data_IF_705482045518
#
_entry.id   IF_705482045518
#
_cell.length_a   1.000
_cell.length_b   1.000
_cell.length_c   1.000
_cell.angle_alpha   90.00
_cell.angle_beta   90.00
_cell.angle_gamma   90.00
#
_symmetry.space_group_name_H-M   'P 1'
#
loop_
_entity.id
_entity.type
_entity.pdbx_description
1 polymer ?
#
# COMPACT_ATOMS: atom_id res chain seq x y z
N UNK A 1 -34.72 18.62 7.47
CA UNK A 1 -34.09 18.84 8.57
C UNK A 1 -32.65 18.31 8.13
N UNK A 2 -31.90 18.60 9.61
CA UNK A 2 -30.70 18.62 9.10
C UNK A 2 -30.01 17.13 8.92
N UNK A 3 -29.05 16.70 7.84
CA UNK A 3 -28.72 15.57 7.67
C UNK A 3 -27.85 15.21 9.34
N UNK A 4 -27.43 14.14 9.68
CA UNK A 4 -26.74 13.59 10.25
C UNK A 4 -25.00 13.96 9.82
N UNK A 5 -24.06 13.67 10.80
CA UNK A 5 -22.91 14.06 10.67
C UNK A 5 -22.39 13.01 9.60
N UNK A 6 -21.55 13.04 8.65
CA UNK A 6 -20.88 11.88 7.78
C UNK A 6 -20.25 10.89 9.35
N UNK A 7 -20.28 9.87 9.02
CA UNK A 7 -19.14 8.56 9.75
C UNK A 7 -18.49 7.72 9.28
N UNK A 8 -19.09 7.53 8.15
CA UNK A 8 -19.00 6.46 7.28
C UNK A 8 -18.39 6.60 6.01
N UNK A 9 -18.43 6.12 4.82
CA UNK A 9 -18.89 6.22 3.75
C UNK A 9 -17.54 5.39 2.12
N UNK A 10 -18.33 4.48 2.15
CA UNK A 10 -17.53 3.64 0.55
C UNK A 10 -18.28 3.36 -0.25
N UNK A 11 -17.90 2.59 -1.45
CA UNK A 11 -18.10 2.64 -2.83
C UNK A 11 -18.58 0.95 -2.57
N UNK A 12 -19.95 -0.18 -2.92
CA UNK A 12 -19.84 -0.83 -3.16
C UNK A 12 -18.46 -1.73 -3.99
N UNK A 13 -18.12 -3.24 -4.03
CA UNK A 13 -17.47 -4.07 -4.32
C UNK A 13 -17.25 -3.60 -6.09
N UNK A 14 -18.26 -3.42 -6.68
CA UNK A 14 -18.64 -2.88 -8.52
C UNK A 14 -18.72 -1.70 -8.42
N UNK A 15 -19.01 -0.41 -7.41
CA UNK A 15 -18.64 0.37 -7.81
C UNK A 15 -20.36 1.47 -8.51
N UNK A 16 -20.92 0.31 -8.07
CA UNK A 16 -22.55 0.77 -8.63
C UNK A 16 -22.93 1.27 -7.57
N UNK A 17 -22.92 1.21 -6.59
CA UNK A 17 -23.99 1.87 -5.02
C UNK A 17 -22.76 1.98 -4.09
N UNK A 18 -23.00 3.43 -3.76
CA UNK A 18 -22.54 4.11 -2.52
C UNK A 18 -23.13 3.91 -1.19
N UNK A 19 -22.45 3.49 -0.58
CA UNK A 19 -22.82 3.28 1.33
C UNK A 19 -22.39 4.75 2.22
N UNK A 20 -23.74 4.99 2.63
CA UNK A 20 -23.21 6.37 3.42
C UNK A 20 -23.86 6.17 5.19
N UNK A 21 -23.27 6.15 5.62
CA UNK A 21 -23.11 5.64 7.70
C UNK A 21 -22.85 7.14 7.80
N UNK A 22 -24.15 7.99 8.95
CA UNK A 22 -24.19 9.09 9.68
C UNK A 22 -24.57 8.56 10.88
N UNK A 23 -24.52 9.79 11.37
CA UNK A 23 -24.87 9.92 13.10
C UNK A 23 -26.15 9.63 13.51
N UNK A 24 -27.34 9.56 12.33
CA UNK A 24 -29.03 9.12 12.62
C UNK A 24 -29.35 8.41 11.86
N UNK A 25 -28.31 7.33 11.14
CA UNK A 25 -28.62 6.11 10.50
C UNK A 25 -28.14 6.53 9.39
N UNK A 26 -28.32 5.50 7.96
CA UNK A 26 -27.37 4.92 6.45
C UNK A 26 -28.89 5.29 5.45
N UNK A 27 -28.10 5.77 4.38
CA UNK A 27 -27.94 5.56 3.14
C UNK A 27 -27.24 5.11 2.06
N UNK A 28 -28.34 4.82 0.95
CA UNK A 28 -27.47 3.50 -0.13
C UNK A 28 -28.38 4.34 -1.29
N UNK A 29 -27.05 4.89 -1.93
CA UNK A 29 -27.77 5.66 -3.19
C UNK A 29 -26.81 4.78 -4.55
N UNK A 30 -27.36 4.69 -5.87
CA UNK A 30 -26.61 4.21 -7.08
C UNK A 30 -25.64 5.58 -7.43
N UNK A 31 -24.34 4.92 -8.30
CA UNK A 31 -23.79 6.38 -8.60
C UNK A 31 -24.29 6.37 -10.01
N UNK A 32 -24.74 5.89 -11.00
CA UNK A 32 -25.23 6.15 -12.44
C UNK A 32 -26.21 5.50 -12.35
N UNK A 33 -27.18 6.21 -12.36
CA UNK A 33 -27.62 7.50 -12.20
C UNK A 33 -27.40 8.12 -10.85
N UNK A 34 -26.90 8.80 -10.39
CA UNK A 34 -26.88 9.03 -9.04
C UNK A 34 -28.42 9.68 -8.36
N UNK A 35 -29.24 8.45 -7.57
CA UNK A 35 -29.98 8.47 -7.02
C UNK A 35 -29.95 7.54 -5.42
N UNK A 36 -31.43 7.80 -4.84
CA UNK A 36 -31.51 7.35 -3.54
C UNK A 36 -31.94 5.87 -3.64
N UNK A 37 -31.82 4.96 -3.32
CA UNK A 37 -31.80 3.94 -3.13
C UNK A 37 -32.83 3.27 -2.01
N UNK A 38 -32.11 3.67 -0.54
CA UNK A 38 -32.28 3.29 0.60
C UNK A 38 -31.93 4.27 1.73
N UNK A 39 -32.47 4.59 2.68
CA UNK A 39 -32.68 5.43 4.04
C UNK A 39 -33.28 4.76 5.21
N UNK A 40 -32.27 4.71 6.01
CA UNK A 40 -32.95 4.26 7.84
C UNK A 40 -32.35 5.34 8.77
N UNK A 41 -33.35 6.26 9.14
CA UNK A 41 -32.88 7.28 9.92
C UNK A 41 -32.80 6.78 11.70
N UNK A 42 -32.85 5.76 11.39
CA UNK A 42 -32.47 4.64 12.85
C UNK A 42 -31.02 4.29 13.05
N UNK A 43 -30.57 4.72 14.53
CA UNK A 43 -29.18 4.57 15.58
C UNK A 43 -28.10 5.41 14.81
N UNK A 44 -26.95 5.32 15.11
CA UNK A 44 -25.46 6.26 14.61
C UNK A 44 -24.91 4.70 14.39
N UNK A 45 -24.64 5.10 12.92
CA UNK A 45 -23.95 3.72 12.25
C UNK A 45 -22.13 4.06 12.22
N UNK A 46 -21.46 3.73 12.35
CA UNK A 46 -19.92 4.30 12.57
C UNK A 46 -19.15 3.55 11.35
N UNK A 47 -20.13 1.79 10.29
CA UNK A 47 -19.44 1.50 9.24
C UNK A 47 -20.78 0.44 8.60
N UNK A 48 -20.31 1.17 7.43
CA UNK A 48 -21.11 0.29 6.78
C UNK A 48 -20.76 -0.17 5.01
N UNK A 49 -20.98 -0.79 5.26
CA UNK A 49 -20.25 -2.16 4.09
C UNK A 49 -21.41 -3.33 3.07
N UNK A 50 -21.47 -2.91 2.18
CA UNK A 50 -22.46 -3.96 1.00
C UNK A 50 -21.85 -5.22 1.17
N UNK A 51 -23.26 -5.80 0.11
CA UNK A 51 -22.67 -7.01 -0.52
C UNK A 51 -22.90 -6.72 -1.99
N UNK A 52 -21.86 -6.34 -2.89
CA UNK A 52 -22.31 -5.61 -4.10
C UNK A 52 -23.75 -5.01 -4.23
N UNK A 53 -24.58 -5.40 -5.22
CA UNK A 53 -25.92 -4.64 -5.41
C UNK A 53 -27.31 -5.47 -4.87
N UNK A 54 -26.49 -6.34 -3.67
CA UNK A 54 -27.57 -6.92 -3.14
C UNK A 54 -28.38 -6.46 -1.64
N UNK A 55 -29.66 -6.82 -1.49
CA UNK A 55 -30.05 -6.11 0.07
C UNK A 55 -30.02 -6.60 1.53
N UNK A 56 -28.74 -7.39 1.13
CA UNK A 56 -27.51 -7.13 2.45
C UNK A 56 -26.56 -6.31 2.60
N UNK A 57 -26.40 -5.80 4.19
CA UNK A 57 -25.91 -4.65 4.37
C UNK A 57 -25.11 -4.98 5.72
N UNK A 58 -23.62 -4.97 6.35
CA UNK A 58 -23.30 -5.09 7.03
C UNK A 58 -23.08 -3.83 7.73
N UNK A 59 -23.69 -3.81 9.13
CA UNK A 59 -23.64 -2.36 10.17
C UNK A 59 -23.03 -2.53 11.06
N UNK A 60 -22.28 -1.61 11.68
CA UNK A 60 -21.38 -1.44 12.81
C UNK A 60 -22.24 -0.15 13.43
N UNK A 61 -23.06 -0.65 14.63
CA UNK A 61 -24.02 0.17 15.38
C UNK A 61 -23.14 1.14 16.87
N UNK A 62 -22.79 0.27 17.65
CA UNK A 62 -21.78 0.06 18.43
C UNK A 62 -20.27 -0.27 18.74
N UNK A 63 -19.23 0.03 18.64
CA UNK A 63 -18.02 -0.13 19.08
C UNK A 63 -17.56 -1.64 18.29
N UNK A 64 -18.47 -2.74 19.50
CA UNK A 64 -17.93 -4.56 19.60
C UNK A 64 -19.37 -5.17 18.81
N UNK A 65 -20.27 -4.73 18.03
CA UNK A 65 -21.53 -5.17 18.21
C UNK A 65 -21.95 -5.06 16.25
N UNK A 66 -22.03 -5.63 15.53
CA UNK A 66 -21.91 -6.08 13.85
C UNK A 66 -23.28 -6.35 14.13
N UNK A 67 -24.30 -5.78 13.43
CA UNK A 67 -25.68 -6.35 12.69
C UNK A 67 -26.15 -6.53 11.62
N UNK A 68 -26.25 -7.63 10.94
CA UNK A 68 -26.27 -7.88 9.25
C UNK A 68 -27.78 -7.90 8.98
N UNK A 69 -28.10 -6.85 8.09
CA UNK A 69 -29.28 -6.58 8.22
C UNK A 69 -29.61 -6.96 6.57
N UNK A 70 -31.23 -7.55 6.39
CA UNK A 70 -31.57 -7.66 5.28
C UNK A 70 -32.42 -5.95 4.56
N UNK A 71 -32.20 -5.10 4.10
CA UNK A 71 -32.71 -3.99 3.71
C UNK A 71 -33.83 -3.95 3.27
N UNK A 72 -34.28 -4.55 2.24
CA UNK A 72 -35.98 -5.35 1.58
C UNK A 72 -36.67 -5.75 2.07
N UNK A 73 -36.38 -6.22 3.47
CA UNK A 73 -37.12 -7.17 4.36
C UNK A 73 -37.42 -5.82 5.66
N UNK A 74 -36.37 -5.07 6.06
CA UNK A 74 -36.03 -4.07 7.19
C UNK A 74 -36.16 -5.11 8.18
N UNK A 75 -35.39 -6.42 8.38
CA UNK A 75 -35.46 -7.23 9.22
C UNK A 75 -33.49 -7.57 9.41
N UNK A 76 -33.18 -7.63 10.46
CA UNK A 76 -32.20 -8.06 10.94
C UNK A 76 -31.84 -9.97 10.46
N UNK A 77 -30.78 -10.25 10.33
CA UNK A 77 -30.55 -11.66 9.70
C UNK A 77 -29.73 -12.50 11.22
N UNK A 78 -28.52 -11.25 11.53
CA UNK A 78 -28.10 -12.03 12.55
C UNK A 78 -27.14 -10.36 13.37
N UNK A 79 -26.66 -10.95 14.40
CA UNK A 79 -26.05 -9.93 15.15
C UNK A 79 -24.98 -10.74 15.90
N UNK A 80 -23.78 -10.19 15.86
CA UNK A 80 -22.51 -10.71 15.91
C UNK A 80 -21.53 -9.81 17.02
N UNK A 81 -21.33 -9.80 18.36
CA UNK A 81 -20.62 -9.24 19.17
C UNK A 81 -19.35 -9.87 19.55
N UNK A 82 -17.95 -8.91 19.27
CA UNK A 82 -16.92 -9.04 19.35
C UNK A 82 -16.01 -8.26 20.63
N UNK A 83 -14.92 -8.74 21.41
CA UNK A 83 -14.13 -8.81 22.27
C UNK A 83 -13.53 -7.54 22.42
N UNK A 84 -13.20 -6.87 21.19
CA UNK A 84 -12.29 -5.71 21.31
C UNK A 84 -13.53 -4.97 19.79
N UNK A 85 -12.95 -3.49 19.38
CA UNK A 85 -13.94 -2.88 18.56
C UNK A 85 -13.15 -2.81 17.02
N UNK A 86 -14.24 -3.47 16.37
CA UNK A 86 -14.16 -3.54 14.82
C UNK A 86 -13.72 -2.22 14.46
N UNK A 87 -12.60 -2.64 13.95
CA UNK A 87 -12.29 -1.35 13.10
C UNK A 87 -12.45 -1.28 11.05
N UNK A 88 -12.79 -2.58 10.73
CA UNK A 88 -12.90 -2.83 9.49
C UNK A 88 -13.93 -4.13 9.22
N UNK A 89 -14.80 -4.16 8.54
CA UNK A 89 -15.47 -5.18 8.06
C UNK A 89 -15.42 -5.39 6.80
N UNK A 90 -15.70 -6.59 5.80
CA UNK A 90 -15.37 -6.59 3.90
C UNK A 90 -16.21 -7.74 3.79
N UNK A 91 -16.94 -7.46 2.54
CA UNK A 91 -17.54 -8.76 2.29
C UNK A 91 -17.38 -9.16 0.98
N UNK A 92 -17.55 -10.72 0.25
CA UNK A 92 -17.91 -10.96 -0.75
C UNK A 92 -18.99 -12.00 -0.87
N UNK A 93 -19.08 -12.67 -2.01
CA UNK A 93 -20.13 -13.63 -2.14
C UNK A 93 -19.88 -15.25 -1.43
N UNK A 94 -18.60 -15.31 -0.63
CA UNK A 94 -18.08 -16.63 -0.04
C UNK A 94 -18.20 -16.53 1.74
N UNK A 95 -17.51 -14.54 2.07
CA UNK A 95 -16.71 -14.68 3.21
C UNK A 95 -17.12 -13.30 3.74
N UNK A 96 -17.56 -13.12 5.10
CA UNK A 96 -17.67 -12.18 5.76
C UNK A 96 -16.38 -12.10 6.71
N UNK A 97 -15.38 -11.19 6.53
CA UNK A 97 -14.16 -10.60 7.17
C UNK A 97 -14.55 -9.66 8.53
N UNK A 98 -14.32 -9.73 9.41
CA UNK A 98 -14.25 -8.93 10.47
C UNK A 98 -13.07 -8.31 11.22
N UNK A 99 -12.79 -6.61 11.25
CA UNK A 99 -11.01 -6.79 11.57
C UNK A 99 -11.01 -5.81 12.89
N UNK A 100 -10.65 -6.78 13.52
CA UNK A 100 -10.39 -6.35 15.05
C UNK A 100 -8.60 -5.51 15.10
N UNK A 101 -8.32 -4.97 15.97
CA UNK A 101 -6.62 -4.57 15.98
C UNK A 101 -5.97 -5.84 15.77
N UNK A 102 -6.02 -6.48 16.86
CA UNK A 102 -5.09 -8.11 16.49
C UNK A 102 -5.44 -9.26 16.28
N UNK A 103 -6.99 -9.36 15.73
CA UNK A 103 -7.56 -10.56 15.22
C UNK A 103 -7.95 -10.41 13.89
N UNK A 104 -8.31 -10.91 13.00
CA UNK A 104 -9.70 -10.97 11.94
C UNK A 104 -10.36 -12.29 11.78
N UNK A 105 -11.54 -11.72 11.94
CA UNK A 105 -12.81 -13.40 11.92
C UNK A 105 -13.25 -13.82 10.34
N UNK A 106 -13.00 -14.41 10.28
CA UNK A 106 -13.33 -15.43 9.18
C UNK A 106 -14.86 -15.79 8.87
N UNK A 107 -15.53 -15.52 8.67
CA UNK A 107 -17.10 -16.10 8.76
C UNK A 107 -17.44 -16.62 7.30
N UNK A 108 -18.22 -17.46 6.89
CA UNK A 108 -18.83 -17.80 5.96
C UNK A 108 -20.76 -17.29 5.80
N UNK A 109 -20.06 -16.27 4.52
CA UNK A 109 -21.77 -15.42 4.55
C UNK A 109 -22.84 -16.11 4.45
N UNK A 110 -22.92 -17.09 3.91
CA UNK A 110 -24.06 -17.84 3.52
C UNK A 110 -24.80 -18.57 4.97
N UNK A 111 -24.54 -18.74 5.89
CA UNK A 111 -24.67 -19.64 7.24
C UNK A 111 -24.08 -18.81 8.47
N UNK A 112 -23.36 -17.68 8.20
CA UNK A 112 -22.24 -16.85 9.19
C UNK A 112 -21.93 -17.34 10.46
N UNK A 113 -21.82 -18.81 10.05
CA UNK A 113 -20.49 -19.94 10.72
C UNK A 113 -19.28 -19.12 10.70
N UNK A 114 -18.41 -18.96 12.11
CA UNK A 114 -17.23 -18.47 12.04
C UNK A 114 -16.54 -19.62 11.43
N UNK A 115 -15.26 -19.52 10.72
CA UNK A 115 -14.56 -20.04 9.85
C UNK A 115 -12.77 -20.14 10.72
N UNK A 116 -12.67 -19.21 10.58
CA UNK A 116 -11.33 -18.98 11.39
C UNK A 116 -10.73 -17.77 11.70
N UNK A 117 -10.68 -18.05 13.27
CA UNK A 117 -9.60 -16.12 13.59
C UNK A 117 -8.50 -16.14 12.90
N UNK A 118 -7.98 -15.19 12.67
CA UNK A 118 -6.49 -15.54 12.04
C UNK A 118 -5.82 -13.96 13.00
N UNK A 119 -4.92 -14.30 13.86
CA UNK A 119 -4.72 -13.53 15.14
C UNK A 119 -3.18 -12.60 13.77
N UNK A 120 -2.99 -11.20 14.35
CA UNK A 120 -2.18 -10.82 13.35
C UNK A 120 -1.30 -9.79 14.49
N UNK A 121 -0.09 -8.96 14.00
CA UNK A 121 0.24 -7.62 14.49
C UNK A 121 -0.52 -6.69 14.67
N UNK A 122 -0.91 -5.65 15.54
CA UNK A 122 -1.64 -4.91 15.92
C UNK A 122 -1.31 -4.12 14.92
N UNK A 123 -2.41 -3.48 14.82
CA UNK A 123 -3.06 -3.15 13.18
C UNK A 123 -4.74 -2.26 13.38
N UNK A 124 -4.27 -1.20 13.93
CA UNK A 124 -4.82 0.08 14.03
C UNK A 124 -5.67 0.71 13.08
N UNK A 125 -5.04 0.79 11.81
CA UNK A 125 -5.79 1.54 10.75
C UNK A 125 -6.33 0.60 10.05
N UNK A 126 -6.48 -0.40 10.46
CA UNK A 126 -7.39 -2.09 9.36
C UNK A 126 -7.02 -2.16 8.50
N UNK A 127 -5.69 -2.11 8.13
CA UNK A 127 -5.18 -2.13 6.71
C UNK A 127 -4.99 -3.99 6.19
N UNK A 128 -6.44 -3.90 5.05
CA UNK A 128 -6.84 -5.24 4.59
C UNK A 128 -7.35 -5.08 3.01
N UNK A 129 -7.31 -6.22 2.79
CA UNK A 129 -7.75 -6.37 1.44
C UNK A 129 -8.39 -7.55 0.95
N UNK A 130 -9.72 -7.81 0.85
CA UNK A 130 -10.52 -8.85 0.50
C UNK A 130 -10.78 -8.46 -0.72
N UNK A 131 -10.42 -9.97 -1.68
CA UNK A 131 -11.00 -9.91 -3.12
C UNK A 131 -12.84 -9.69 -3.23
N UNK A 132 -13.02 -9.30 -3.85
CA UNK A 132 -14.68 -9.36 -4.83
C UNK A 132 -14.83 -11.11 -5.44
N UNK A 133 -13.82 -11.43 -5.44
CA UNK A 133 -13.87 -12.57 -6.60
C UNK A 133 -14.14 -13.73 -5.44
N UNK A 134 -15.04 -14.54 -6.13
CA UNK A 134 -15.45 -15.97 -5.27
C UNK A 134 -14.75 -17.19 -5.65
N UNK A 135 -13.63 -17.02 -6.53
CA UNK A 135 -12.70 -18.24 -6.82
C UNK A 135 -11.51 -17.88 -6.52
N UNK A 136 -10.93 -16.48 -6.81
CA UNK A 136 -9.54 -16.24 -6.42
C UNK A 136 -9.91 -15.26 -4.79
N UNK A 137 -10.48 -15.86 -3.90
CA UNK A 137 -11.42 -15.42 -2.79
C UNK A 137 -9.90 -15.36 -1.50
N UNK A 138 -9.13 -14.25 -2.14
CA UNK A 138 -7.99 -14.04 -1.02
C UNK A 138 -7.99 -12.76 -0.16
N UNK A 139 -7.62 -12.89 1.19
CA UNK A 139 -7.09 -11.95 1.57
C UNK A 139 -5.37 -11.23 1.97
N UNK A 140 -5.78 -9.79 1.70
CA UNK A 140 -4.21 -9.77 2.12
C UNK A 140 -4.45 -8.59 2.92
N UNK A 141 -3.32 -8.85 4.21
CA UNK A 141 -3.13 -8.07 5.29
C UNK A 141 -1.38 -7.98 5.35
N UNK A 142 -1.23 -6.98 6.33
CA UNK A 142 0.56 -6.92 6.78
C UNK A 142 1.08 -8.32 7.79
N UNK A 143 1.78 -8.97 6.97
CA UNK A 143 2.80 -10.13 7.61
C UNK A 143 2.31 -9.61 9.29
N UNK A 144 2.01 -10.60 9.84
CA UNK A 144 1.79 -10.67 11.41
C UNK A 144 3.48 -11.42 11.62
N UNK A 145 4.58 -10.60 13.07
CA UNK A 145 5.35 -11.14 13.37
C UNK A 145 5.18 -10.96 14.75
N UNK A 146 5.21 -12.72 15.00
CA UNK A 146 5.62 -12.90 16.44
C UNK A 146 6.27 -12.60 17.50
N UNK A 147 6.11 -11.59 18.74
CA UNK A 147 6.79 -11.55 19.78
C UNK A 147 7.89 -12.35 19.96
N UNK A 148 9.20 -12.80 19.64
CA UNK A 148 10.07 -13.15 20.94
C UNK A 148 10.15 -12.99 21.71
N UNK A 149 10.94 -14.37 22.83
CA UNK A 149 10.47 -13.93 24.32
C UNK A 149 11.40 -13.47 24.69
N UNK A 150 11.45 -12.07 24.77
CA UNK A 150 12.69 -11.41 25.96
C UNK A 150 12.66 -11.54 27.04
N UNK A 151 13.74 -12.29 27.72
CA UNK A 151 13.64 -12.59 28.90
C UNK A 151 13.83 -11.47 30.30
N UNK A 152 13.00 -10.54 29.86
CA UNK A 152 13.05 -8.97 30.66
C UNK A 152 11.51 -9.65 31.64
N UNK A 153 12.03 -9.52 33.08
CA UNK A 153 10.83 -9.91 33.88
C UNK A 153 9.99 -8.62 33.67
N UNK A 154 9.20 -8.03 33.51
CA UNK A 154 8.02 -7.40 33.79
C UNK A 154 7.19 -7.27 34.59
N UNK A 155 7.11 -6.50 35.60
CA UNK A 155 6.64 -6.26 36.89
C UNK A 155 5.19 -6.64 36.34
N UNK A 156 4.48 -7.37 37.70
CA UNK A 156 3.27 -8.03 37.96
C UNK A 156 2.27 -6.85 37.55
N UNK A 157 2.29 -5.73 37.94
CA UNK A 157 1.05 -4.78 37.24
C UNK A 157 1.30 -3.97 35.96
N UNK A 158 2.55 -4.50 35.23
CA UNK A 158 2.46 -4.05 33.58
C UNK A 158 1.16 -5.11 32.70
N UNK A 159 0.58 -3.97 32.07
CA UNK A 159 -0.18 -4.86 31.33
C UNK A 159 0.21 -5.67 30.59
N UNK A 160 -0.26 -7.11 30.39
CA UNK A 160 -0.35 -8.25 29.40
C UNK A 160 0.30 -7.43 27.65
N UNK A 161 1.26 -8.61 27.31
CA UNK A 161 1.98 -7.85 25.76
C UNK A 161 0.74 -8.56 24.89
N UNK A 162 0.77 -7.53 23.61
CA UNK A 162 0.25 -8.28 22.51
C UNK A 162 1.00 -9.72 22.19
N UNK A 163 0.62 -10.81 21.77
CA UNK A 163 1.71 -11.94 21.56
C UNK A 163 2.27 -11.68 19.92
N UNK A 164 1.87 -10.81 19.37
CA UNK A 164 2.86 -10.00 18.44
C UNK A 164 3.44 -8.88 18.27
N UNK A 165 4.36 -8.05 17.58
CA UNK A 165 4.80 -7.07 17.72
C UNK A 165 4.53 -6.16 16.15
N UNK A 166 4.04 -5.06 16.58
CA UNK A 166 3.26 -3.72 15.60
C UNK A 166 4.46 -3.86 14.10
N UNK A 167 3.90 -3.69 13.11
CA UNK A 167 4.79 -3.92 12.07
C UNK A 167 5.75 -2.88 11.63
N UNK A 168 7.18 -3.39 11.59
CA UNK A 168 7.95 -2.41 11.49
C UNK A 168 8.24 -2.44 9.69
N UNK A 169 7.81 -3.32 8.91
CA UNK A 169 8.08 -3.26 7.30
C UNK A 169 7.25 -3.38 6.87
N UNK A 170 6.86 -3.24 5.71
CA UNK A 170 5.36 -3.85 4.43
C UNK A 170 5.55 -4.72 3.90
N UNK A 171 5.49 -5.77 4.77
CA UNK A 171 5.64 -7.21 3.96
C UNK A 171 3.85 -7.38 4.19
N UNK A 172 3.39 -8.22 3.26
CA UNK A 172 2.07 -8.14 2.92
C UNK A 172 2.00 -9.77 2.68
N UNK A 173 0.99 -10.47 3.77
CA UNK A 173 0.77 -12.13 4.05
C UNK A 173 -0.59 -12.23 2.81
N UNK A 174 -0.63 -13.02 1.68
CA UNK A 174 -1.60 -13.30 1.20
C UNK A 174 -2.28 -15.12 1.66
N UNK A 175 -3.51 -15.32 2.16
CA UNK A 175 -4.22 -16.11 2.29
C UNK A 175 -5.13 -15.80 1.91
N UNK A 176 -5.29 -17.90 1.49
CA UNK A 176 -6.62 -18.25 1.00
C UNK A 176 -7.75 -18.16 1.78
N UNK A 177 -8.96 -17.89 1.51
CA UNK A 177 -10.02 -17.69 2.35
C UNK A 177 -11.41 -18.88 2.35
N UNK A 178 -10.54 -19.63 1.14
CA UNK A 178 -11.73 -20.99 0.91
C UNK A 178 -10.47 -22.11 1.24
N UNK A 179 -9.08 -22.26 1.52
CA UNK A 179 -8.11 -23.43 1.62
C UNK A 179 -8.28 -23.34 3.38
N UNK A 180 -8.44 -22.13 3.98
CA UNK A 180 -7.83 -21.59 4.99
C UNK A 180 -6.33 -21.82 5.54
N UNK A 181 -5.67 -20.88 4.14
CA UNK A 181 -4.30 -21.27 4.25
C UNK A 181 -3.22 -20.28 3.81
N UNK A 182 -2.33 -19.60 4.58
CA UNK A 182 -1.37 -18.68 3.81
C UNK A 182 -0.78 -18.99 2.61
N UNK A 183 -0.53 -18.21 1.41
CA UNK A 183 -0.03 -18.75 -0.01
C UNK A 183 1.15 -17.98 -0.10
N UNK A 184 1.36 -16.97 -0.11
CA UNK A 184 2.89 -16.13 -0.16
C UNK A 184 2.64 -14.95 0.29
N UNK A 185 4.05 -14.54 0.69
CA UNK A 185 4.32 -13.02 1.47
C UNK A 185 4.91 -12.25 0.51
N UNK A 186 4.70 -10.74 0.44
CA UNK A 186 4.93 -10.23 -1.08
C UNK A 186 6.08 -8.86 0.43
N UNK A 187 7.25 -8.78 -0.24
CA UNK A 187 8.12 -7.61 0.78
C UNK A 187 7.87 -6.21 -0.23
N UNK A 188 6.50 -6.21 -0.32
CA UNK A 188 6.23 -4.91 -0.66
C UNK A 188 6.83 -3.77 -0.83
N UNK A 189 7.03 -3.26 0.72
CA UNK A 189 7.84 -1.81 1.01
C UNK A 189 8.52 -2.51 2.22
N UNK A 190 9.74 -1.22 2.38
CA UNK A 190 11.06 -1.49 3.33
C UNK A 190 10.42 -0.55 4.49
N UNK A 191 9.16 -0.23 4.91
CA UNK A 191 8.29 0.67 5.66
C UNK A 191 6.85 0.27 5.99
N UNK A 192 6.58 0.20 7.15
CA UNK A 192 4.92 -0.29 7.60
C UNK A 192 3.99 0.54 6.15
N UNK A 193 2.90 -0.65 5.98
CA UNK A 193 2.14 -0.25 4.81
C UNK A 193 1.26 1.29 5.14
N UNK A 194 0.49 1.54 4.55
CA UNK A 194 -0.70 2.38 4.65
C UNK A 194 -1.97 2.39 4.71
N UNK A 195 -1.81 1.38 3.01
CA UNK A 195 -2.83 1.37 2.00
C UNK A 195 -3.16 0.04 1.32
N UNK A 196 -3.92 -0.75 1.02
CA UNK A 196 -3.70 -1.75 0.12
C UNK A 196 -4.83 -2.15 -0.80
N UNK A 197 -4.74 -2.68 -1.84
CA UNK A 197 -6.55 -3.01 -2.16
C UNK A 197 -6.51 -4.07 -3.53
N UNK A 198 -7.09 -4.97 -3.48
CA UNK A 198 -7.43 -5.82 -4.46
C UNK A 198 -8.33 -5.60 -5.48
N UNK A 199 -7.89 -5.89 -6.67
CA UNK A 199 -8.84 -6.02 -7.98
C UNK A 199 -10.51 -6.65 -7.65
N UNK A 200 -11.00 -6.35 -8.46
CA UNK A 200 -12.38 -7.58 -8.62
C UNK A 200 -12.10 -8.52 -9.41
N UNK A 201 -10.89 -9.27 -9.52
CA UNK A 201 -10.63 -10.50 -9.69
C UNK A 201 -9.89 -11.39 -9.20
N UNK A 202 -8.97 -10.50 -7.93
CA UNK A 202 -8.28 -11.52 -7.69
C UNK A 202 -7.29 -11.69 -8.16
N UNK A 203 -6.19 -10.98 -8.90
CA UNK A 203 -5.36 -11.02 -9.77
C UNK A 203 -3.94 -9.94 -9.41
N UNK A 204 -5.01 -8.91 -9.19
CA UNK A 204 -3.73 -8.03 -8.64
C UNK A 204 -4.00 -7.53 -7.46
N UNK A 205 -2.79 -6.95 -6.72
CA UNK A 205 -2.68 -5.93 -5.37
C UNK A 205 -1.99 -4.82 -5.93
N UNK A 206 -2.75 -3.79 -5.54
CA UNK A 206 -1.99 -2.61 -5.11
C UNK A 206 -1.29 -2.06 -3.51
N UNK A 207 0.05 -1.68 -3.37
CA UNK A 207 0.04 -1.53 -2.26
C UNK A 207 0.56 -0.11 -2.17
N UNK A 208 0.80 0.57 -0.56
CA UNK A 208 1.63 1.99 -0.23
C UNK A 208 2.00 1.77 1.13
N UNK A 209 3.08 2.45 1.37
CA UNK A 209 3.51 2.52 2.63
C UNK A 209 3.39 3.97 3.03
N UNK A 210 3.43 4.01 4.64
CA UNK A 210 3.39 5.34 5.26
C UNK A 210 3.97 6.50 4.73
N UNK A 211 4.96 5.87 3.59
CA UNK A 211 6.08 7.07 3.11
C UNK A 211 5.17 7.47 1.84
N UNK A 212 4.44 6.80 1.26
CA UNK A 212 3.47 7.02 0.18
C UNK A 212 3.77 7.36 -1.00
N UNK A 213 4.97 7.92 -1.67
CA UNK A 213 5.89 8.57 -2.39
C UNK A 213 5.68 7.24 -3.84
N UNK A 214 5.59 5.97 -3.34
CA UNK A 214 5.96 4.89 -3.83
C UNK A 214 4.79 4.37 -4.24
N UNK A 215 4.15 3.80 -4.93
CA UNK A 215 2.89 2.54 -5.01
C UNK A 215 3.00 1.78 -5.97
N UNK A 216 3.16 0.15 -5.13
CA UNK A 216 3.10 -1.09 -6.59
C UNK A 216 2.16 -1.81 -6.60
N UNK A 217 1.77 -2.42 -7.84
CA UNK A 217 1.06 -3.39 -8.57
C UNK A 217 1.71 -4.67 -8.12
N UNK A 218 1.31 -5.62 -7.63
CA UNK A 218 1.68 -7.22 -7.61
C UNK A 218 0.78 -7.98 -8.25
N UNK A 219 0.98 -9.13 -8.98
CA UNK A 219 0.50 -10.01 -9.32
C UNK A 219 0.32 -11.18 -8.21
N UNK A 220 -1.20 -11.72 -8.45
CA UNK A 220 -1.66 -12.79 -6.96
C UNK A 220 -1.96 -14.09 -8.23
N UNK A 221 -1.58 -15.44 -6.68
CA UNK A 221 -0.57 -15.16 -5.39
C UNK A 221 0.49 -15.35 -6.06
N UNK A 222 1.54 -15.23 -7.27
CA UNK A 222 3.08 -15.41 -7.63
C UNK A 222 3.59 -14.24 -7.05
N UNK A 223 2.97 -12.63 -6.69
CA UNK A 223 4.15 -11.95 -5.94
C UNK A 223 4.89 -11.15 -6.56
N UNK A 224 5.09 -11.25 -8.12
CA UNK A 224 5.56 -10.60 -8.68
C UNK A 224 5.54 -9.14 -8.81
N UNK A 225 6.47 -8.35 -8.87
CA UNK A 225 6.02 -6.85 -8.99
C UNK A 225 5.77 -6.60 -10.27
N UNK A 226 4.68 -6.20 -10.90
CA UNK A 226 4.09 -5.79 -12.32
C UNK A 226 4.63 -4.16 -12.85
N UNK A 227 3.81 -3.73 -11.83
CA UNK A 227 4.48 -1.80 -11.78
C UNK A 227 4.86 -1.06 -10.56
N UNK A 228 5.22 -0.26 -10.44
CA UNK A 228 6.19 0.75 -9.69
C UNK A 228 5.96 2.42 -9.74
N UNK A 229 4.66 2.81 -9.60
CA UNK A 229 4.40 4.48 -9.87
C UNK A 229 5.30 5.28 -8.95
N UNK A 230 5.25 6.30 -9.26
CA UNK A 230 6.04 7.44 -8.19
C UNK A 230 4.62 8.43 -8.00
N UNK A 231 3.52 8.57 -6.73
CA UNK A 231 3.01 10.01 -6.46
C UNK A 231 3.26 10.91 -5.85
N UNK A 232 4.64 10.86 -5.78
CA UNK A 232 5.19 12.35 -5.76
C UNK A 232 6.79 12.55 -5.25
N UNK A 233 6.99 13.72 -5.07
CA UNK A 233 8.50 13.90 -4.51
C UNK A 233 8.47 14.05 -2.63
N UNK A 234 7.25 14.80 -2.22
CA UNK A 234 6.67 14.68 -0.78
C UNK A 234 6.34 13.51 -0.40
N UNK A 235 6.32 12.86 0.82
CA UNK A 235 5.10 11.97 1.93
C UNK A 235 4.01 12.76 1.89
N UNK A 236 2.81 12.00 1.53
CA UNK A 236 1.66 12.52 1.46
C UNK A 236 0.60 11.53 1.72
N UNK A 237 -0.14 10.72 2.92
CA UNK A 237 -0.93 9.63 3.31
C UNK A 237 -1.81 9.13 2.07
N UNK A 238 -1.94 8.18 1.82
CA UNK A 238 -2.62 7.65 0.86
C UNK A 238 -4.43 7.34 1.51
N UNK A 239 -5.65 8.07 1.12
CA UNK A 239 -6.69 7.71 2.05
C UNK A 239 -7.44 6.71 1.31
N UNK A 240 -7.23 6.00 -0.22
CA UNK A 240 -8.16 5.42 -0.93
C UNK A 240 -7.01 5.12 -2.08
N UNK A 241 -7.16 3.39 -2.39
CA UNK A 241 -6.67 3.12 -3.48
C UNK A 241 -8.02 2.18 -3.98
N UNK A 242 -8.14 2.08 -5.66
CA UNK A 242 -9.19 1.54 -6.10
C UNK A 242 -8.76 1.48 -7.70
N UNK A 243 -8.66 -0.26 -8.25
CA UNK A 243 -9.00 -0.71 -9.35
C UNK A 243 -9.97 -0.45 -10.26
N UNK A 244 -10.08 -0.13 -11.34
CA UNK A 244 -11.10 0.11 -12.27
C UNK A 244 -11.52 -1.55 -12.41
N UNK A 245 -12.94 -1.60 -12.89
CA UNK A 245 -13.82 -3.04 -12.84
C UNK A 245 -12.68 -4.00 -14.12
N UNK A 246 -12.22 -3.37 -15.42
CA UNK A 246 -11.29 -4.01 -15.63
C UNK A 246 -9.60 -4.09 -15.38
N UNK A 247 -9.51 -4.01 -14.43
CA UNK A 247 -8.29 -3.93 -14.17
C UNK A 247 -7.08 -3.21 -14.82
N UNK A 248 -7.40 -2.43 -15.50
CA UNK A 248 -6.56 -1.46 -16.75
C UNK A 248 -6.46 -0.14 -15.93
N UNK A 249 -6.84 0.43 -14.78
CA UNK A 249 -6.72 1.69 -14.26
C UNK A 249 -6.79 1.28 -12.44
N UNK A 250 -5.84 2.06 -12.04
CA UNK A 250 -5.40 2.74 -10.68
C UNK A 250 -5.78 4.22 -10.41
N UNK A 251 -6.63 4.59 -9.47
CA UNK A 251 -6.71 5.58 -8.50
C UNK A 251 -6.32 5.59 -7.08
N UNK A 252 -6.00 6.36 -6.98
CA UNK A 252 -5.60 7.02 -5.50
C UNK A 252 -5.63 8.38 -5.15
N UNK A 253 -6.31 8.26 -3.98
CA UNK A 253 -6.75 9.34 -3.17
C UNK A 253 -5.33 9.75 -2.00
N UNK A 254 -5.43 11.28 -1.42
CA UNK A 254 -4.50 11.44 -0.50
C UNK A 254 -4.37 13.20 -0.11
N UNK A 255 -4.18 12.73 0.85
CA UNK A 255 -3.69 13.94 2.02
C UNK A 255 -3.61 15.58 1.20
N UNK A 256 -2.78 15.08 0.14
CA UNK A 256 -3.03 16.53 -1.10
C UNK A 256 -3.93 16.89 -1.70
N UNK A 257 -5.29 16.41 -1.75
CA UNK A 257 -5.89 17.15 -2.14
C UNK A 257 -6.22 16.54 -3.95
N UNK A 258 -5.38 15.94 -4.28
CA UNK A 258 -5.30 15.37 -5.21
C UNK A 258 -5.07 13.89 -5.78
N UNK A 259 -6.36 13.21 -6.51
CA UNK A 259 -5.85 12.07 -6.97
C UNK A 259 -5.64 11.53 -8.36
N UNK A 260 -4.31 11.04 -8.18
CA UNK A 260 -3.58 10.02 -8.46
C UNK A 260 -4.06 9.08 -9.54
N UNK A 261 -4.26 9.04 -11.27
CA UNK A 261 -4.76 8.11 -11.82
C UNK A 261 -3.47 7.86 -12.85
N UNK A 262 -3.19 6.44 -12.60
CA UNK A 262 -1.76 5.08 -12.92
C UNK A 262 -2.45 4.37 -14.31
N UNK A 263 -2.30 3.93 -15.25
CA UNK A 263 -2.64 3.34 -16.36
C UNK A 263 -2.25 1.49 -16.40
N UNK A 264 -2.53 1.08 -15.86
CA UNK A 264 -2.11 -0.56 -15.82
C UNK A 264 -1.91 -1.00 -17.77
N UNK A 265 -1.23 -0.41 -18.28
CA UNK A 265 -1.00 -1.03 -19.78
C UNK A 265 -0.17 -2.29 -19.40
N UNK A 266 0.02 -3.20 -20.30
CA UNK A 266 0.81 -4.40 -20.24
C UNK A 266 2.66 -4.05 -20.81
N UNK A 267 2.81 -3.51 -20.57
CA UNK A 267 4.30 -3.09 -20.61
C UNK A 267 5.05 -4.68 -20.53
N UNK A 268 5.31 -4.73 -21.52
CA UNK A 268 6.56 -5.84 -21.37
C UNK A 268 7.55 -5.35 -20.50
N UNK A 269 7.75 -5.75 -18.78
CA UNK A 269 9.12 -5.12 -18.57
C UNK A 269 9.68 -6.60 -19.02
N UNK A 270 10.40 -6.94 -20.08
CA UNK A 270 11.85 -7.55 -20.01
C UNK A 270 12.71 -7.48 -19.09
N UNK A 271 11.99 -8.04 -18.06
CA UNK A 271 13.72 -8.33 -17.40
C UNK A 271 14.30 -9.16 -17.70
N UNK A 272 15.50 -8.66 -18.22
CA UNK A 272 16.40 -9.14 -19.03
C UNK A 272 16.90 -10.50 -18.48
N UNK A 273 16.60 -11.22 -19.39
CA UNK A 273 17.21 -12.49 -19.61
C UNK A 273 18.17 -12.03 -20.38
N UNK A 274 19.50 -12.08 -19.94
CA UNK A 274 20.79 -11.84 -20.61
C UNK A 274 21.06 -13.46 -20.59
N UNK A 275 20.37 -14.25 -21.96
CA UNK A 275 20.94 -14.65 -22.61
C UNK A 275 22.35 -15.47 -23.21
N UNK A 276 23.33 -15.75 -22.41
CA UNK A 276 24.51 -15.76 -22.00
C UNK A 276 24.70 -16.63 -23.18
N UNK A 277 25.71 -16.52 -24.32
CA UNK A 277 26.43 -16.74 -25.28
C UNK A 277 27.18 -18.07 -25.11
N UNK A 278 26.47 -19.51 -24.84
CA UNK A 278 26.92 -20.42 -24.75
C UNK A 278 28.01 -20.65 -26.01
N UNK A 279 29.29 -20.55 -25.07
CA UNK A 279 30.75 -21.08 -26.15
C UNK A 279 31.47 -22.14 -25.78
N UNK A 280 30.90 -22.70 -24.85
CA UNK A 280 31.77 -23.71 -24.07
C UNK A 280 32.14 -24.88 -25.36
N UNK A 281 33.65 -24.63 -25.53
CA UNK A 281 34.82 -24.52 -26.39
C UNK A 281 35.54 -25.31 -24.84
N UNK A 282 35.89 -27.17 -24.92
CA UNK A 282 35.94 -28.10 -26.11
C UNK A 282 35.55 -28.84 -24.92
N UNK A 283 34.69 -30.13 -25.52
CA UNK A 283 34.07 -31.63 -25.31
C UNK A 283 33.97 -32.30 -26.58
N UNK A 284 34.96 -32.61 -27.55
CA UNK A 284 35.25 -33.58 -28.33
C UNK A 284 35.32 -35.12 -27.90
N UNK A 285 34.22 -35.67 -27.67
CA UNK A 285 34.11 -37.15 -27.74
C UNK A 285 34.62 -37.69 -28.93
N UNK A 286 35.99 -38.09 -28.99
CA UNK A 286 36.39 -38.72 -30.19
C UNK A 286 36.05 -40.42 -30.05
N UNK A 287 35.16 -40.87 -31.03
CA UNK A 287 35.25 -41.94 -30.92
C UNK A 287 36.25 -42.96 -31.89
N UNK A 288 36.61 -43.78 -30.83
CA UNK A 288 37.01 -45.43 -31.10
C UNK A 288 37.86 -45.55 -32.53
N UNK A 289 38.84 -45.42 -32.14
CA UNK A 289 40.06 -46.47 -33.23
C UNK A 289 41.64 -47.38 -32.46
N UNK A 290 42.08 -48.17 -32.77
CA UNK A 290 43.04 -48.65 -32.43
C UNK A 290 44.63 -48.15 -32.54
N UNK A 291 45.62 -48.66 -31.61
CA UNK A 291 46.65 -49.05 -32.13
C UNK A 291 47.73 -48.77 -30.63
N UNK A 292 48.40 -50.09 -30.06
CA UNK A 292 49.82 -50.07 -29.92
C UNK A 292 50.58 -48.87 -28.82
N UNK A 293 50.66 -49.83 -27.43
CA UNK A 293 52.13 -50.28 -27.25
C UNK A 293 52.73 -49.63 -26.18
N UNK A 294 52.50 -49.76 -24.60
CA UNK A 294 53.49 -50.12 -23.82
C UNK A 294 54.04 -48.83 -23.00
N UNK A 295 55.32 -49.42 -21.91
CA UNK A 295 54.79 -48.39 -20.83
C UNK A 295 56.36 -48.03 -19.95
N UNK A 296 56.45 -46.91 -18.94
CA UNK A 296 57.25 -46.38 -18.09
C UNK A 296 56.62 -45.17 -17.04
N UNK A 297 56.49 -45.33 -15.67
CA UNK A 297 57.67 -45.10 -14.34
C UNK A 297 58.33 -43.85 -14.29
N UNK A 298 58.99 -43.41 -13.30
CA UNK A 298 58.71 -43.42 -11.63
C UNK A 298 58.88 -41.87 -11.16
N UNK A 299 58.51 -41.42 -9.81
CA UNK A 299 58.14 -41.45 -8.67
C UNK A 299 58.37 -40.39 -7.78
N UNK A 300 58.06 -40.38 -6.37
CA UNK A 300 58.16 -39.56 -5.31
C UNK A 300 57.16 -37.94 -5.60
N UNK A 301 56.73 -37.75 -4.11
CA UNK A 301 56.71 -37.05 -2.75
C UNK A 301 58.19 -36.14 -2.37
N UNK A 302 58.00 -35.65 -1.09
CA UNK A 302 57.61 -35.62 0.40
C UNK A 302 56.66 -34.14 -0.10
N UNK A 303 56.21 -33.70 1.42
CA UNK A 303 55.83 -33.89 2.86
C UNK A 303 56.67 -33.59 3.59
N UNK A 304 56.87 -32.35 4.75
CA UNK A 304 55.57 -31.68 5.12
C UNK A 304 55.63 -30.77 6.77
N UNK A 305 55.04 -29.74 6.88
CA UNK A 305 54.34 -29.66 8.12
C UNK A 305 55.36 -28.83 9.41
N UNK A 306 54.77 -27.82 10.20
CA UNK A 306 55.23 -27.69 11.57
C UNK A 306 56.28 -26.61 11.67
N UNK A 307 56.75 -25.74 12.76
CA UNK A 307 55.70 -25.43 14.59
C UNK A 307 57.13 -24.92 15.20
N UNK A 308 56.57 -23.67 16.57
CA UNK A 308 55.69 -23.49 16.66
C UNK A 308 55.89 -21.86 17.96
N UNK A 309 55.37 -21.80 19.04
CA UNK A 309 55.52 -20.54 19.93
C UNK A 309 56.22 -20.52 20.91
N UNK A 310 56.16 -19.21 21.56
CA UNK A 310 56.29 -19.03 23.02
C UNK A 310 56.65 -17.78 23.31
N UNK A 311 55.78 -16.93 24.67
CA UNK A 311 56.42 -15.62 25.03
C UNK A 311 57.58 -15.26 25.78
N UNK A 312 57.13 -13.83 26.01
CA UNK A 312 56.47 -13.13 26.86
C UNK A 312 56.77 -11.36 27.14
N UNK A 313 56.26 -10.94 28.05
CA UNK A 313 55.99 -9.31 28.47
C UNK A 313 57.32 -8.86 29.43
N UNK A 314 57.15 -7.62 30.17
CA UNK A 314 55.70 -6.34 30.47
C UNK A 314 56.11 -5.24 29.51
N UNK A 315 56.25 -3.43 29.75
CA UNK A 315 55.37 -3.05 31.11
C UNK A 315 54.47 -1.67 30.63
N UNK A 316 54.74 -0.88 31.97
CA UNK A 316 54.26 0.84 31.78
C UNK A 316 54.73 1.31 32.49
N UNK A 317 55.04 2.84 33.07
CA UNK A 317 54.54 3.96 33.68
C UNK A 317 54.32 5.25 32.79
N UNK A 318 53.52 5.97 33.37
CA UNK A 318 52.07 6.65 34.11
C UNK A 318 51.68 8.10 34.19
N UNK A 319 50.66 8.45 34.80
CA UNK A 319 49.97 9.44 34.92
C UNK A 319 50.45 11.17 33.89
N UNK A 320 49.88 12.20 33.65
CA UNK A 320 48.78 12.91 34.67
C UNK A 320 47.84 13.91 33.66
N UNK A 321 46.88 14.77 34.42
CA UNK A 321 46.32 15.94 33.50
C UNK A 321 47.27 16.94 33.82
N UNK A 322 46.69 18.26 32.95
CA UNK A 322 45.99 19.22 33.41
C UNK A 322 45.36 20.39 31.98
N UNK A 323 44.22 21.08 32.45
CA UNK A 323 43.66 21.93 31.19
C UNK A 323 44.61 23.22 31.33
N UNK A 324 44.32 23.98 30.08
CA UNK A 324 44.40 25.53 29.67
C UNK A 324 44.44 25.82 28.35
N UNK A 325 43.54 26.34 27.43
CA UNK A 325 42.94 27.71 27.35
C UNK A 325 43.55 28.36 26.37
N UNK A 326 42.61 28.54 25.42
CA UNK A 326 42.79 30.39 24.51
C UNK A 326 43.47 30.56 24.07
N UNK A 327 43.61 30.96 22.50
CA UNK A 327 43.29 32.39 22.06
C UNK A 327 44.87 32.78 21.46
N UNK A 328 44.11 33.22 20.16
CA UNK A 328 44.89 34.74 19.23
C UNK A 328 45.99 34.64 18.75
N UNK A 329 45.97 35.37 17.41
CA UNK A 329 47.71 35.77 16.73
C UNK A 329 47.45 35.37 15.00
N UNK A 330 46.22 36.32 14.22
CA UNK A 330 46.55 36.16 12.55
C UNK A 330 47.96 36.58 12.12
N UNK A 331 48.98 36.16 11.58
CA UNK A 331 49.59 36.54 10.60
C UNK A 331 49.75 35.64 9.02
N UNK A 332 49.88 35.60 7.88
CA UNK A 332 50.67 37.14 7.40
C UNK A 332 50.94 37.17 5.84
N UNK A 333 50.32 36.49 4.74
CA UNK A 333 50.46 37.11 3.06
C UNK A 333 51.37 36.03 2.44
N UNK A 334 51.65 36.36 1.21
CA UNK A 334 52.98 36.24 0.35
C UNK A 334 52.60 34.88 -0.25
N UNK A 335 53.06 34.57 -2.01
CA UNK A 335 53.18 35.46 -2.95
C UNK A 335 52.48 35.23 -4.03
N UNK A 336 52.21 36.40 -5.14
CA UNK A 336 51.31 35.97 -5.84
C UNK A 336 51.83 36.22 -7.69
N UNK A 337 51.20 35.77 -8.72
CA UNK A 337 51.15 35.97 -10.03
C UNK A 337 52.66 34.99 -10.58
N UNK A 338 52.66 34.41 -11.84
CA UNK A 338 51.53 35.38 -13.51
C UNK A 338 52.06 34.07 -14.41
N UNK A 339 51.73 33.80 -15.05
CA UNK A 339 51.05 34.80 -16.49
C UNK A 339 50.30 34.02 -17.34
N UNK A 340 49.69 34.72 -18.38
CA UNK A 340 48.92 34.15 -19.32
C UNK A 340 49.44 33.35 -20.74
N UNK A 341 49.60 32.53 -21.45
CA UNK A 341 49.25 32.39 -22.79
C UNK A 341 48.62 31.57 -23.70
N UNK A 342 47.73 31.97 -24.50
CA UNK A 342 46.84 31.38 -25.56
C UNK A 342 47.38 30.60 -26.67
N UNK A 343 47.61 29.25 -26.94
CA UNK A 343 47.76 28.49 -28.45
C UNK A 343 47.03 27.80 -28.96
N UNK A 344 46.72 27.84 -30.38
CA UNK A 344 45.37 27.51 -31.11
C UNK A 344 45.65 25.69 -30.95
N UNK A 345 44.59 24.90 -30.76
CA UNK A 345 44.32 23.71 -32.17
C UNK A 345 44.49 22.73 -31.98
N UNK A 346 43.56 21.38 -31.32
CA UNK A 346 43.77 19.88 -31.55
C UNK A 346 41.80 20.90 -31.46
N UNK A 347 41.31 19.58 -32.28
CA UNK A 347 40.05 19.28 -32.35
C UNK A 347 39.64 17.66 -31.84
N UNK A 348 39.85 17.59 -30.69
CA UNK A 348 39.53 16.00 -30.50
C UNK A 348 37.83 15.62 -29.12
N UNK A 349 37.61 14.51 -29.54
CA UNK A 349 35.87 14.85 -28.93
C UNK A 349 36.74 13.48 -27.91
N UNK A 350 36.63 14.39 -26.62
CA UNK A 350 36.77 13.33 -25.36
C UNK A 350 35.49 13.34 -24.69
N UNK A 351 34.77 12.67 -25.26
CA UNK A 351 33.45 11.98 -24.70
C UNK A 351 33.75 11.84 -22.91
N UNK A 352 32.83 12.77 -22.27
CA UNK A 352 32.99 12.19 -20.83
C UNK A 352 32.24 10.98 -20.74
N UNK A 353 33.59 9.29 -20.14
CA UNK A 353 32.45 7.88 -20.14
C UNK A 353 31.48 7.94 -19.16
N UNK A 354 30.53 8.53 -19.35
CA UNK A 354 29.98 7.55 -17.93
C UNK A 354 29.50 5.87 -18.45
N UNK A 355 29.70 5.34 -17.34
CA UNK A 355 29.64 3.88 -17.34
C UNK A 355 28.08 3.42 -17.79
N UNK A 356 28.01 2.36 -18.27
CA UNK A 356 26.88 2.04 -19.17
C UNK A 356 25.70 1.25 -18.19
N UNK A 357 26.54 0.83 -17.23
CA UNK A 357 25.98 0.87 -15.41
C UNK A 357 25.47 1.37 -15.08
N UNK A 358 25.49 3.03 -14.82
CA UNK A 358 24.43 3.79 -14.58
C UNK A 358 23.45 4.91 -15.75
N UNK A 359 22.43 4.12 -16.19
CA UNK A 359 21.74 4.92 -17.00
C UNK A 359 20.41 4.11 -17.09
N UNK A 360 19.89 3.06 -15.85
CA UNK A 360 19.01 2.90 -15.57
C UNK A 360 17.89 3.53 -14.44
N UNK A 361 18.51 4.64 -14.25
CA UNK A 361 17.38 5.08 -13.33
C UNK A 361 16.40 5.91 -13.98
N UNK A 362 15.26 4.99 -14.72
CA UNK A 362 14.25 4.56 -14.87
C UNK A 362 13.30 5.96 -13.54
N UNK A 363 13.29 6.85 -13.55
CA UNK A 363 11.76 7.51 -12.71
C UNK A 363 10.90 7.01 -13.03
N UNK A 364 9.89 6.23 -11.38
CA UNK A 364 8.91 5.04 -11.70
C UNK A 364 7.65 6.30 -12.49
N UNK A 365 6.85 5.16 -13.42
CA UNK A 365 6.10 6.13 -14.09
C UNK A 365 5.21 7.11 -12.98
N UNK A 366 4.90 7.99 -13.81
CA UNK A 366 3.71 9.33 -12.97
C UNK A 366 2.79 8.84 -13.21
N UNK A 367 1.66 9.61 -13.04
CA UNK A 367 0.02 9.90 -13.15
C UNK A 367 0.09 9.91 -14.48
N UNK A 368 -0.66 9.05 -15.03
CA UNK A 368 -1.30 9.02 -16.43
C UNK A 368 -2.18 10.88 -16.14
N UNK A 369 -3.43 10.44 -15.28
CA UNK A 369 -3.50 12.01 -14.88
C UNK A 369 -4.00 12.07 -13.49
N UNK A 370 -4.75 13.55 -13.58
CA UNK A 370 -4.49 13.86 -11.72
C UNK A 370 -5.96 14.67 -12.11
N UNK A 371 -6.87 14.72 -10.93
CA UNK A 371 -7.90 15.37 -10.51
C UNK A 371 -7.37 16.07 -8.94
N UNK A 372 -7.71 17.49 -9.09
CA UNK A 372 -7.69 18.25 -7.95
C UNK A 372 -9.08 18.51 -7.24
N UNK A 373 -9.31 17.87 -6.05
CA UNK A 373 -10.44 17.90 -5.32
C UNK A 373 -10.48 19.55 -4.44
N UNK A 374 -11.57 20.26 -4.84
CA UNK A 374 -11.61 21.56 -4.54
C UNK A 374 -11.30 21.78 -2.57
N UNK A 375 -10.80 22.41 -2.31
CA UNK A 375 -10.51 23.25 -0.87
C UNK A 375 -11.89 23.76 -0.30
N UNK A 376 -12.44 23.62 0.73
CA UNK A 376 -13.43 24.92 1.24
C UNK A 376 -12.49 25.60 1.54
N UNK A 377 -13.77 27.00 0.86
CA UNK A 377 -13.31 28.06 1.08
C UNK A 377 -12.70 28.83 2.18
N UNK A 378 -13.64 28.37 3.90
CA UNK A 378 -13.27 28.59 4.81
C UNK A 378 -12.52 27.66 6.08
N UNK A 379 -11.37 26.81 5.23
CA UNK A 379 -10.57 26.41 6.54
C UNK A 379 -9.45 28.03 6.38
N UNK A 380 -10.13 28.91 7.47
CA UNK A 380 -9.57 29.66 7.72
C UNK A 380 -8.78 29.34 9.19
N UNK A 381 -7.31 29.73 8.98
CA UNK A 381 -6.54 29.75 10.64
C UNK A 381 -6.82 29.98 11.43
N UNK A 382 -7.81 29.41 12.48
CA UNK A 382 -8.52 29.33 13.78
C UNK A 382 -6.98 28.58 14.48
N UNK A 383 -6.50 29.32 14.69
CA UNK A 383 -5.22 28.84 16.06
C UNK A 383 -5.51 28.48 17.14
N UNK A 384 -6.49 27.66 17.41
CA UNK A 384 -6.52 27.25 18.86
C UNK A 384 -6.57 25.38 19.20
N UNK A 385 -6.00 25.15 20.47
CA UNK A 385 -5.59 23.99 20.29
C UNK A 385 -6.34 22.89 20.77
N UNK A 386 -8.02 22.99 20.34
CA UNK A 386 -9.12 22.03 20.30
C UNK A 386 -10.00 22.20 19.39
N UNK A 387 -9.79 22.63 17.96
CA UNK A 387 -10.13 22.73 16.50
C UNK A 387 -10.24 21.66 15.98
N UNK A 388 -11.37 21.58 15.93
CA UNK A 388 -11.71 20.53 15.38
C UNK A 388 -11.81 19.64 13.50
N UNK A 389 -10.89 20.67 13.13
CA UNK A 389 -10.28 20.71 11.49
C UNK A 389 -9.50 19.49 10.82
N UNK A 390 -9.79 18.75 11.27
CA UNK A 390 -9.08 17.24 10.35
C UNK A 390 -8.99 17.25 9.37
N UNK A 391 -7.80 17.23 8.19
CA UNK A 391 -7.46 16.92 7.23
C UNK A 391 -8.80 16.07 6.37
N UNK A 392 -8.97 16.40 5.27
CA UNK A 392 -10.62 16.21 4.42
C UNK A 392 -10.31 14.60 3.75
N UNK A 393 -10.92 13.33 4.58
CA UNK A 393 -10.59 12.36 3.87
C UNK A 393 -11.04 11.90 2.55
N UNK A 394 -11.20 11.03 2.05
CA UNK A 394 -11.92 10.91 0.47
C UNK A 394 -11.65 9.30 0.31
N UNK A 395 -12.42 9.28 -0.17
CA UNK A 395 -12.70 7.51 -1.28
C UNK A 395 -13.02 7.97 -2.47
N UNK A 396 -12.14 7.04 -3.27
CA UNK A 396 -12.06 7.21 -4.85
C UNK A 396 -12.64 5.72 -5.60
N UNK A 397 -13.21 5.83 -6.50
CA UNK A 397 -13.60 4.94 -7.28
C UNK A 397 -13.69 5.34 -8.70
N UNK A 398 -13.66 4.51 -10.01
CA UNK A 398 -14.31 4.52 -11.43
C UNK A 398 -15.46 4.12 -11.36
N UNK A 399 -16.12 4.63 -11.87
CA UNK A 399 -17.69 4.36 -12.58
C UNK A 399 -17.39 2.72 -13.33
N UNK A 400 -18.59 2.16 -12.60
CA UNK A 400 -18.89 0.68 -13.88
C UNK A 400 -19.19 0.89 -15.25
N UNK A 401 -20.17 2.11 -15.65
CA UNK A 401 -20.85 2.15 -16.86
C UNK A 401 -19.50 3.36 -17.73
N UNK A 402 -18.86 3.93 -17.21
CA UNK A 402 -18.43 5.03 -18.13
C UNK A 402 -16.79 5.09 -17.42
N UNK A 403 -16.21 5.89 -18.19
CA UNK A 403 -14.38 6.15 -17.61
C UNK A 403 -14.40 7.59 -16.79
N UNK A 404 -15.50 7.58 -15.52
CA UNK A 404 -15.67 8.81 -14.82
C UNK A 404 -14.85 8.37 -13.67
N UNK A 405 -14.56 9.56 -12.81
CA UNK A 405 -14.06 8.98 -11.82
C UNK A 405 -14.49 9.70 -10.38
N UNK A 406 -15.14 8.96 -9.64
CA UNK A 406 -15.97 9.02 -8.30
C UNK A 406 -15.14 9.19 -6.93
N UNK A 407 -15.44 10.57 -6.20
CA UNK A 407 -14.91 10.60 -5.10
C UNK A 407 -15.93 11.76 -4.37
N UNK A 408 -15.77 10.66 -3.28
CA UNK A 408 -16.47 11.48 -1.99
C UNK A 408 -15.77 12.24 -0.92
N UNK A 409 -16.07 13.16 -0.39
CA UNK A 409 -14.98 13.22 0.47
C UNK A 409 -15.78 13.33 1.96
N UNK A 410 -14.70 13.33 2.88
CA UNK A 410 -15.03 13.30 4.80
C UNK A 410 -16.57 14.17 4.81
N UNK A 411 -16.67 15.54 4.25
CA UNK A 411 -17.73 16.79 4.07
C UNK A 411 -18.83 15.89 4.01
N UNK A 412 -19.43 14.84 2.87
CA UNK A 412 -20.34 14.66 2.39
C UNK A 412 -20.45 15.02 1.14
N UNK A 413 -19.67 15.52 0.41
CA UNK A 413 -19.99 16.10 -1.28
C UNK A 413 -19.50 14.64 -1.73
N UNK A 414 -20.10 14.31 -2.95
CA UNK A 414 -20.17 13.98 -4.07
C UNK A 414 -19.58 14.34 -5.72
N UNK A 415 -18.17 13.87 -5.77
CA UNK A 415 -17.65 14.84 -6.76
C UNK A 415 -17.47 13.89 -7.92
N UNK A 416 -18.42 13.72 -9.23
CA UNK A 416 -18.13 13.07 -10.63
C UNK A 416 -17.06 13.78 -11.86
N UNK A 417 -16.16 13.33 -12.01
CA UNK A 417 -14.97 14.19 -13.05
C UNK A 417 -14.99 13.17 -14.31
N UNK A 418 -14.82 13.90 -15.01
CA UNK A 418 -13.89 13.35 -16.95
C UNK A 418 -12.61 13.21 -17.12
N UNK A 419 -11.86 12.69 -17.15
CA UNK A 419 -10.35 12.50 -17.83
C UNK A 419 -10.33 12.06 -19.34
N UNK A 420 -9.39 12.70 -19.99
CA UNK A 420 -9.03 12.28 -21.63
C UNK A 420 -8.42 10.68 -21.49
N UNK A 421 -9.24 9.82 -21.58
CA UNK A 421 -8.39 8.07 -21.77
C UNK A 421 -7.51 8.14 -22.93
N UNK A 422 -7.13 8.84 -23.77
CA UNK A 422 -6.25 8.76 -24.75
C UNK A 422 -5.19 9.64 -24.22
N UNK A 423 -4.83 10.69 -24.05
CA UNK A 423 -4.10 11.50 -23.63
C UNK A 423 -3.48 11.96 -21.99
N UNK A 424 -4.45 11.27 -21.11
CA UNK A 424 -4.38 11.85 -19.75
C UNK A 424 -4.69 13.30 -18.93
N UNK A 425 -3.69 13.52 -18.36
CA UNK A 425 -3.65 14.81 -18.08
C UNK A 425 -4.56 15.24 -16.70
N UNK A 426 -4.90 16.53 -16.86
CA UNK A 426 -5.99 16.97 -15.55
C UNK A 426 -7.31 16.64 -15.54
N UNK A 427 -8.02 16.04 -14.90
CA UNK A 427 -9.43 16.06 -15.19
C UNK A 427 -10.42 16.63 -14.75
N UNK A 428 -11.77 16.91 -15.35
CA UNK A 428 -12.25 17.84 -14.98
C UNK A 428 -13.69 17.66 -14.53
N UNK A 429 -14.09 18.66 -13.32
CA UNK A 429 -15.86 18.14 -12.50
C UNK A 429 -16.82 17.82 -14.04
N UNK A 430 -17.75 16.89 -13.79
CA UNK A 430 -18.93 17.25 -14.52
C UNK A 430 -20.07 17.12 -14.05
N UNK A 431 -20.26 16.80 -12.79
CA UNK A 431 -21.45 16.77 -11.57
C UNK A 431 -21.02 16.65 -10.12
N UNK A 432 -21.55 17.77 -9.06
CA UNK A 432 -21.22 17.57 -7.61
C UNK A 432 -22.54 17.13 -7.14
N UNK A 433 -22.65 16.21 -5.86
CA UNK A 433 -24.13 16.17 -5.24
C UNK A 433 -23.91 16.19 -3.61
N UNK A 434 -24.64 16.25 -2.84
CA UNK A 434 -24.45 16.22 -1.19
C UNK A 434 -24.98 15.18 -0.76
N UNK A 435 -24.49 14.03 -0.22
CA UNK A 435 -25.15 12.92 0.14
C UNK A 435 -25.40 13.05 1.44
N UNK A 436 -25.43 13.94 2.41
CA UNK A 436 -25.81 14.23 3.51
C UNK A 436 -27.17 15.46 3.60
N UNK A 437 -27.51 15.87 2.36
CA UNK A 437 -28.59 16.90 2.21
C UNK A 437 -30.22 16.00 2.25
N UNK A 438 -31.11 16.56 2.21
CA UNK A 438 -32.37 15.39 1.80
C UNK A 438 -32.86 15.87 0.45
N UNK A 439 -33.89 14.86 -0.04
CA UNK A 439 -34.04 14.53 -1.95
C UNK A 439 -34.09 15.65 -2.15
N UNK A 440 -34.64 17.01 -1.56
CA UNK A 440 -35.66 18.04 -2.29
C UNK A 440 -34.00 19.12 -3.25
N UNK A 441 -33.47 18.36 -3.56
CA UNK A 441 -31.76 18.75 -4.29
C UNK A 441 -30.90 17.61 -5.05
N UNK A 442 -31.64 16.57 -4.92
CA UNK A 442 -30.39 15.56 -5.47
C UNK A 442 -30.91 15.92 -6.63
N UNK A 443 -31.85 16.95 -7.83
CA UNK A 443 -31.95 17.38 -8.92
C UNK A 443 -30.67 18.63 -8.74
N UNK A 444 -30.41 19.58 -7.98
CA UNK A 444 -29.32 20.80 -8.00
C UNK A 444 -28.08 20.26 -8.71
N UNK A 445 -28.34 19.63 -9.78
CA UNK A 445 -26.75 19.00 -10.76
C UNK A 445 -26.19 20.45 -10.39
N UNK A 446 -24.74 20.85 -9.81
CA UNK A 446 -24.28 22.18 -10.59
C UNK A 446 -23.54 21.74 -11.12
N UNK A 447 -24.08 22.45 -12.65
CA UNK A 447 -23.00 22.55 -13.89
C UNK A 447 -21.98 23.45 -13.74
N UNK A 448 -20.87 23.09 -13.47
CA UNK A 448 -19.99 23.84 -13.58
C UNK A 448 -19.24 24.42 -15.06
#
# INVERSE_FOLDING_TARGET
MSGGALNFVTFNQDHSCLAVGTSKGFRIYHTDPFSKIFNSDDGNVSIIEMLFSTSLVALVLSPRHLVIQNTKRASVICELTFPNAILAVRLNRKRLAVVLEEEIYLYDISNMTLLTTIATSPNPNAICALSPSSEKCYIAYPLPKQREGTGERRPSHAPPLSSYVPTTSGEVLIFDTVKQSAINVIEAHRSPLCCIALNNDGTLLATASEKSTIIRVFAIPSGQRLYQFRRGTTPSTIYSMSFNLSSTILCVSSVSNTVHIYKLTNSPQEGAEATSPRNNRFARSASINSADYVPNSDDDSRRSSGAEEYASAPSQPSNEASKALRNSGMLGSMIRRSSQIVGRGVVGAVGAYLPAAVSEMFEPERDFASIKIPKPANTVLQGGPTGGGGPIRSVVAMSSSSPQVMVVTSEGIFYVYNIDMEKGGEGYLVKQFSVLEGDDKLDASYNA
#
